data_IF_618086190004
#
_entry.id   IF_618086190004
#
_cell.length_a   1.000
_cell.length_b   1.000
_cell.length_c   1.000
_cell.angle_alpha   90.00
_cell.angle_beta   90.00
_cell.angle_gamma   90.00
#
_symmetry.space_group_name_H-M   'P 1'
#
loop_
_entity.id
_entity.type
_entity.pdbx_description
1 polymer ?
#
# COMPACT_ATOMS: atom_id res chain seq x y z
N UNK A 1 35.12 85.57 2.35
CA UNK A 1 35.61 84.77 1.08
C UNK A 1 35.08 82.91 1.11
N UNK A 2 34.13 82.79 0.29
CA UNK A 2 33.86 81.94 -0.53
C UNK A 2 34.39 80.60 -0.21
N UNK A 3 32.95 79.38 -0.10
CA UNK A 3 32.36 78.93 -1.19
C UNK A 3 31.53 78.15 -0.45
N UNK A 4 30.84 77.93 -0.89
CA UNK A 4 28.88 76.75 -1.11
C UNK A 4 29.49 75.55 -1.65
N UNK A 5 29.66 74.63 -1.55
CA UNK A 5 29.49 73.48 -1.72
C UNK A 5 28.39 72.22 -1.53
N UNK A 6 27.31 72.84 -2.51
CA UNK A 6 26.02 71.92 -2.23
C UNK A 6 26.95 70.42 -2.65
N UNK A 7 26.23 69.46 -1.76
CA UNK A 7 26.76 68.30 -2.23
C UNK A 7 25.08 67.38 -2.23
N UNK A 8 24.94 66.81 -3.15
CA UNK A 8 23.67 66.18 -3.93
C UNK A 8 23.19 65.06 -3.46
N UNK A 9 22.51 64.78 -2.33
CA UNK A 9 22.11 63.55 -1.64
C UNK A 9 21.54 62.60 -3.40
N UNK A 10 21.87 61.83 -3.00
CA UNK A 10 21.56 60.25 -4.49
C UNK A 10 20.98 59.48 -3.06
N UNK A 11 19.82 59.48 -3.05
CA UNK A 11 19.09 58.30 -2.22
C UNK A 11 18.96 56.98 -3.30
N UNK A 12 19.82 56.18 -2.78
CA UNK A 12 19.63 54.40 -3.18
C UNK A 12 18.72 53.96 -2.31
N UNK A 13 17.64 54.30 -2.84
CA UNK A 13 16.28 53.07 -2.81
C UNK A 13 16.71 51.69 -2.99
N UNK A 14 17.18 50.91 -1.96
CA UNK A 14 17.81 49.28 -2.21
C UNK A 14 16.78 48.88 -1.99
N UNK A 15 16.03 48.06 -3.01
CA UNK A 15 14.71 47.30 -3.58
C UNK A 15 15.08 45.85 -2.65
N UNK A 16 15.01 45.68 -1.40
CA UNK A 16 15.17 44.47 -0.34
C UNK A 16 13.95 43.50 -1.17
N UNK A 17 14.12 42.75 -1.93
CA UNK A 17 13.61 41.49 -2.72
C UNK A 17 14.09 40.34 -1.23
N UNK A 18 12.59 40.39 -0.71
CA UNK A 18 12.16 39.24 0.32
C UNK A 18 12.39 38.22 -0.65
N UNK A 19 13.27 37.26 -0.72
CA UNK A 19 12.92 35.67 -1.27
C UNK A 19 12.27 34.90 -0.47
N UNK A 20 11.29 34.56 -0.49
CA UNK A 20 10.33 33.75 0.44
C UNK A 20 11.12 32.66 0.18
N UNK A 21 11.73 32.01 1.48
CA UNK A 21 12.29 30.56 1.09
C UNK A 21 11.05 29.92 1.79
N UNK A 22 10.28 29.34 0.65
CA UNK A 22 9.11 28.17 0.36
C UNK A 22 9.71 26.97 1.14
N UNK A 23 10.27 26.77 2.61
CA UNK A 23 10.16 25.60 3.54
C UNK A 23 9.50 24.50 2.99
N UNK A 24 10.05 23.59 1.52
CA UNK A 24 9.47 22.69 1.54
C UNK A 24 9.39 21.46 2.47
N UNK A 25 8.13 21.43 3.22
CA UNK A 25 8.20 20.61 4.38
C UNK A 25 8.35 19.23 4.50
N UNK A 26 8.60 18.55 5.28
CA UNK A 26 8.73 16.95 5.15
C UNK A 26 7.32 16.44 4.95
N UNK A 27 7.64 15.26 3.74
CA UNK A 27 6.78 15.01 3.07
C UNK A 27 5.68 14.49 3.97
N UNK A 28 4.70 15.24 3.64
CA UNK A 28 3.37 14.14 4.49
C UNK A 28 2.97 13.26 3.76
N UNK A 29 3.58 12.41 4.49
CA UNK A 29 3.48 11.14 4.27
C UNK A 29 2.31 10.51 3.24
N UNK A 30 1.73 10.63 1.55
CA UNK A 30 0.56 10.24 1.31
C UNK A 30 0.22 8.79 1.85
N UNK A 31 -0.72 9.13 2.65
CA UNK A 31 -1.68 8.35 3.16
C UNK A 31 -1.64 6.86 2.17
N UNK A 32 -1.04 5.76 2.20
CA UNK A 32 -1.09 4.76 1.07
C UNK A 32 -2.28 3.93 1.17
N UNK A 33 -3.16 4.15 0.03
CA UNK A 33 -4.89 4.64 0.06
C UNK A 33 -4.68 2.99 0.26
N UNK A 34 -5.84 2.57 1.32
CA UNK A 34 -5.93 0.90 1.71
C UNK A 34 -6.72 -0.01 -0.26
N UNK A 35 -5.98 -0.84 0.04
CA UNK A 35 -6.14 -1.74 -1.21
C UNK A 35 -7.83 -2.27 -1.31
N UNK A 36 -8.75 -1.35 0.01
CA UNK A 36 -9.64 -2.68 0.11
C UNK A 36 -10.26 -1.58 0.53
N UNK A 37 -11.97 -1.96 1.01
CA UNK A 37 -12.82 -0.83 1.31
C UNK A 37 -14.12 -1.59 2.50
N UNK A 38 -14.15 -1.61 3.50
CA UNK A 38 -14.51 -2.60 4.37
C UNK A 38 -15.52 -1.11 5.48
N UNK A 39 -16.81 -1.35 5.27
CA UNK A 39 -17.36 -0.37 5.69
C UNK A 39 -18.73 -1.71 6.84
N UNK A 40 -18.96 -1.67 7.99
CA UNK A 40 -19.43 -2.66 8.81
C UNK A 40 -19.22 -4.25 8.93
N UNK A 41 -18.06 -4.58 8.04
CA UNK A 41 -18.15 -5.85 8.51
C UNK A 41 -18.17 -6.51 6.79
N UNK A 42 -18.74 -5.17 6.15
CA UNK A 42 -19.34 -5.57 4.62
C UNK A 42 -17.88 -5.31 3.66
N UNK A 43 -17.56 -5.73 2.51
CA UNK A 43 -16.33 -5.71 1.92
C UNK A 43 -16.73 -4.99 0.35
N UNK A 44 -16.02 -4.52 -0.67
CA UNK A 44 -16.43 -4.31 -2.41
C UNK A 44 -16.30 -5.37 -2.55
N UNK A 45 -16.76 -4.87 -3.90
CA UNK A 45 -16.55 -6.29 -4.60
C UNK A 45 -15.04 -6.58 -5.09
N UNK A 46 -14.26 -6.10 -5.08
CA UNK A 46 -12.39 -6.39 -5.76
C UNK A 46 -12.26 -7.25 -4.25
N UNK A 47 -12.75 -6.95 -3.10
CA UNK A 47 -11.99 -7.60 -1.93
C UNK A 47 -12.81 -8.66 -1.79
N UNK A 48 -14.29 -8.82 -1.74
CA UNK A 48 -14.92 -9.90 -1.93
C UNK A 48 -14.48 -11.04 -2.77
N UNK A 49 -14.22 -10.73 -3.90
CA UNK A 49 -13.46 -11.53 -4.99
C UNK A 49 -12.27 -12.36 -4.32
N UNK A 50 -11.66 -11.17 -4.07
CA UNK A 50 -10.11 -11.72 -3.14
C UNK A 50 -10.46 -13.04 -2.33
N UNK A 51 -11.37 -12.71 -1.35
CA UNK A 51 -11.87 -13.78 -0.67
C UNK A 51 -12.41 -15.10 -1.26
N UNK A 52 -12.48 -14.76 -2.14
CA UNK A 52 -13.47 -16.33 -3.08
C UNK A 52 -12.19 -17.06 -3.83
N UNK A 53 -11.20 -15.86 -3.83
CA UNK A 53 -10.28 -16.63 -5.03
C UNK A 53 -8.95 -17.17 -3.90
N UNK A 54 -8.71 -16.77 -2.80
CA UNK A 54 -8.04 -17.11 -1.66
C UNK A 54 -8.85 -18.45 -1.30
N UNK A 55 -9.88 -18.74 -0.94
CA UNK A 55 -10.61 -19.68 -0.29
C UNK A 55 -10.48 -20.97 -1.48
N UNK A 56 -10.60 -20.56 -3.03
CA UNK A 56 -10.64 -21.43 -3.77
C UNK A 56 -9.05 -21.99 -4.32
N UNK A 57 -8.12 -21.17 -3.73
CA UNK A 57 -6.60 -21.84 -4.13
C UNK A 57 -5.69 -22.00 -2.79
N UNK A 58 -5.57 -20.56 -2.39
CA UNK A 58 -4.27 -20.11 -1.42
C UNK A 58 -4.94 -20.91 -0.12
N UNK A 59 -6.07 -21.51 0.63
CA UNK A 59 -6.23 -21.74 1.67
C UNK A 59 -5.94 -23.31 1.96
N UNK A 60 -5.69 -24.11 0.90
CA UNK A 60 -5.21 -25.41 1.21
C UNK A 60 -3.60 -25.65 1.48
N UNK A 61 -3.12 -24.15 1.70
CA UNK A 61 -1.87 -24.38 2.52
C UNK A 61 -1.58 -23.39 3.32
N UNK A 62 -2.26 -22.11 3.38
CA UNK A 62 -2.03 -21.26 4.13
C UNK A 62 -3.33 -21.03 5.20
N UNK A 63 -4.46 -22.04 4.85
CA UNK A 63 -4.59 -22.10 5.84
C UNK A 63 -5.81 -21.56 6.09
N UNK A 64 -7.37 -21.53 6.62
CA UNK A 64 -8.46 -20.54 6.53
C UNK A 64 -8.28 -19.23 6.98
N UNK A 65 -8.74 -18.16 5.97
CA UNK A 65 -8.70 -16.66 6.60
C UNK A 65 -6.96 -16.29 6.68
N UNK A 66 -6.05 -16.80 6.11
CA UNK A 66 -5.10 -16.52 5.62
C UNK A 66 -3.99 -16.26 6.89
N UNK A 67 -4.21 -17.54 8.27
CA UNK A 67 -3.95 -17.38 9.35
C UNK A 67 -2.22 -18.43 9.42
N UNK A 68 -2.21 -19.02 8.30
CA UNK A 68 -1.47 -20.08 8.09
C UNK A 68 -1.68 -21.57 8.71
N UNK A 69 -0.81 -22.49 8.38
CA UNK A 69 -1.18 -23.65 8.68
C UNK A 69 -0.30 -24.99 8.91
N UNK A 70 0.10 -26.24 8.66
CA UNK A 70 1.06 -27.04 8.98
C UNK A 70 1.84 -26.76 7.11
N UNK A 71 1.59 -26.63 6.33
CA UNK A 71 2.27 -26.54 5.01
C UNK A 71 2.34 -25.13 5.01
N UNK A 72 2.23 -23.90 5.25
CA UNK A 72 2.60 -22.86 5.17
C UNK A 72 2.40 -21.39 6.09
N UNK A 73 3.14 -20.96 6.27
CA UNK A 73 2.90 -19.50 7.07
C UNK A 73 1.68 -18.76 6.94
N UNK A 74 1.24 -18.39 7.85
CA UNK A 74 0.14 -17.09 7.95
C UNK A 74 0.94 -15.92 7.51
N UNK A 75 -0.33 -15.52 6.01
CA UNK A 75 -0.04 -14.15 5.25
C UNK A 75 -0.30 -13.34 5.80
N UNK A 76 -1.16 -13.18 7.48
CA UNK A 76 -1.78 -11.77 7.47
C UNK A 76 -0.99 -11.62 9.18
N UNK A 77 -0.08 -12.34 9.68
CA UNK A 77 0.95 -12.18 10.93
C UNK A 77 2.29 -11.10 10.20
N UNK A 78 2.70 -10.84 9.32
CA UNK A 78 3.69 -10.66 8.49
C UNK A 78 3.37 -10.40 7.20
N UNK A 79 2.07 -9.25 6.86
CA UNK A 79 2.06 -9.08 5.42
C UNK A 79 3.20 -8.39 4.63
N UNK A 80 3.10 -9.01 3.46
CA UNK A 80 4.34 -8.39 2.63
C UNK A 80 3.23 -7.13 1.30
N UNK A 81 4.48 -6.42 0.89
CA UNK A 81 3.62 -5.26 0.15
C UNK A 81 3.28 -5.55 -1.05
N UNK A 82 2.58 -5.05 -2.28
CA UNK A 82 1.76 -5.69 -3.10
C UNK A 82 2.71 -5.88 -3.90
N UNK A 83 4.32 -5.22 -4.48
CA UNK A 83 5.22 -5.55 -4.93
C UNK A 83 5.88 -7.16 -5.00
N UNK A 84 6.08 -7.14 -3.43
CA UNK A 84 6.57 -8.51 -3.00
C UNK A 84 5.63 -9.48 -3.05
N UNK A 85 4.70 -9.16 -2.94
CA UNK A 85 3.17 -10.03 -2.81
C UNK A 85 3.39 -10.74 -4.08
N UNK A 86 3.08 -9.73 -5.07
CA UNK A 86 3.02 -10.26 -6.39
C UNK A 86 4.11 -11.18 -7.06
N UNK A 87 5.59 -11.09 -6.60
CA UNK A 87 6.91 -11.38 -7.35
C UNK A 87 6.75 -13.10 -6.32
N UNK A 88 6.66 -12.96 -5.62
CA UNK A 88 5.96 -14.21 -4.64
C UNK A 88 5.22 -15.29 -5.63
N UNK A 89 3.56 -14.78 -5.82
CA UNK A 89 2.80 -15.35 -5.71
C UNK A 89 3.17 -15.88 -7.52
N UNK A 90 3.36 -14.56 -8.07
CA UNK A 90 3.90 -15.19 -9.92
C UNK A 90 5.22 -16.32 -9.76
N UNK A 91 6.31 -15.90 -9.28
CA UNK A 91 7.37 -16.95 -9.21
C UNK A 91 7.37 -18.17 -8.60
N UNK A 92 6.39 -17.95 -7.14
CA UNK A 92 6.50 -18.74 -6.06
C UNK A 92 7.97 -18.66 -5.08
N UNK A 93 7.86 -19.59 -4.00
CA UNK A 93 8.72 -19.00 -3.72
C UNK A 93 9.60 -20.67 -2.65
N UNK A 94 10.52 -21.08 -2.44
CA UNK A 94 11.00 -21.99 -1.83
C UNK A 94 11.83 -21.77 -0.68
N UNK A 95 11.77 -22.40 0.46
CA UNK A 95 12.24 -21.75 1.79
C UNK A 95 12.38 -23.60 2.52
N UNK A 96 13.83 -24.09 2.43
CA UNK A 96 14.02 -24.76 3.02
C UNK A 96 13.80 -26.01 1.98
N UNK A 97 12.83 -27.23 2.90
CA UNK A 97 11.69 -28.53 2.44
C UNK A 97 10.33 -27.72 1.93
N UNK A 98 9.75 -26.34 2.49
CA UNK A 98 8.96 -25.79 1.86
C UNK A 98 8.80 -25.43 0.22
N UNK A 99 7.88 -25.57 -0.18
CA UNK A 99 7.89 -25.39 -1.62
C UNK A 99 6.21 -24.80 -1.56
N UNK A 100 6.22 -23.48 -2.33
CA UNK A 100 5.02 -22.62 -2.87
C UNK A 100 5.70 -22.85 -4.11
N UNK A 101 4.69 -23.47 -5.29
CA UNK A 101 4.43 -22.79 -6.49
C UNK A 101 4.02 -21.83 -7.26
N UNK A 102 5.02 -21.48 -8.56
CA UNK A 102 4.28 -20.14 -8.86
C UNK A 102 3.28 -20.23 -9.72
N UNK A 103 2.53 -19.12 -9.67
CA UNK A 103 1.18 -19.12 -10.38
C UNK A 103 1.30 -17.92 -12.03
N UNK A 104 2.33 -17.71 -12.50
CA UNK A 104 2.05 -16.79 -13.58
C UNK A 104 1.44 -17.85 -14.48
N UNK A 105 0.72 -16.89 -15.22
CA UNK A 105 -0.28 -18.00 -16.15
C UNK A 105 -1.31 -18.64 -15.74
N UNK A 106 -1.54 -18.39 -14.67
CA UNK A 106 -2.58 -18.96 -14.50
C UNK A 106 -3.60 -18.30 -13.94
N UNK A 107 -4.74 -18.69 -15.00
CA UNK A 107 -5.81 -17.72 -15.09
C UNK A 107 -6.68 -17.41 -13.89
N UNK A 108 -6.90 -18.18 -12.63
CA UNK A 108 -7.53 -18.04 -11.66
C UNK A 108 -6.71 -17.49 -10.49
N UNK A 109 -6.21 -16.74 -10.86
CA UNK A 109 -4.94 -16.42 -9.57
C UNK A 109 -4.09 -15.23 -10.17
N UNK A 110 -3.54 -15.28 -11.51
CA UNK A 110 -2.79 -14.57 -11.60
C UNK A 110 -3.51 -12.96 -12.35
N UNK A 111 -4.38 -12.92 -12.89
CA UNK A 111 -5.39 -11.27 -12.91
C UNK A 111 -6.00 -10.89 -11.87
N UNK A 112 -6.08 -11.72 -10.87
CA UNK A 112 -6.52 -11.47 -9.58
C UNK A 112 -5.65 -11.41 -8.17
N UNK A 113 -4.23 -10.97 -8.44
CA UNK A 113 -3.32 -11.17 -7.77
C UNK A 113 -3.72 -9.80 -6.30
N UNK A 114 -4.32 -8.96 -7.07
CA UNK A 114 -4.47 -7.77 -6.18
C UNK A 114 -6.03 -7.60 -5.35
N UNK A 115 -6.60 -8.63 -6.22
CA UNK A 115 -7.96 -8.90 -5.42
C UNK A 115 -7.66 -9.63 -4.07
N UNK A 116 -7.16 -10.80 -4.07
CA UNK A 116 -6.25 -11.90 -3.12
C UNK A 116 -5.57 -10.46 -1.98
N UNK A 117 -4.72 -9.92 -2.40
CA UNK A 117 -3.87 -8.87 -1.80
C UNK A 117 -4.67 -8.13 -0.85
N UNK A 118 -5.82 -7.42 -1.70
CA UNK A 118 -6.81 -6.55 -0.22
C UNK A 118 -7.53 -6.74 0.37
N UNK A 119 -7.87 -8.41 -0.07
CA UNK A 119 -8.64 -9.20 1.26
C UNK A 119 -7.82 -9.57 2.26
N UNK A 120 -6.24 -10.04 1.68
CA UNK A 120 -5.13 -10.28 3.08
C UNK A 120 -5.26 -9.09 3.64
N UNK A 121 -4.68 -7.92 3.09
CA UNK A 121 -4.46 -6.80 4.16
C UNK A 121 -5.73 -6.08 4.78
N UNK A 122 -7.17 -6.60 4.34
CA UNK A 122 -8.11 -6.14 5.44
C UNK A 122 -8.27 -7.34 6.61
N UNK A 123 -7.84 -8.02 6.52
CA UNK A 123 -7.52 -9.14 7.57
C UNK A 123 -6.53 -9.10 8.35
N UNK A 124 -5.06 -8.67 7.62
CA UNK A 124 -3.85 -8.49 8.34
C UNK A 124 -4.67 -6.92 9.54
N UNK A 125 -4.88 -6.09 8.95
CA UNK A 125 -5.39 -4.76 9.64
C UNK A 125 -6.48 -5.26 10.57
N UNK A 126 -7.05 -6.24 10.78
CA UNK A 126 -7.88 -6.59 11.76
C UNK A 126 -9.13 -6.01 11.39
N UNK A 127 -9.42 -5.05 10.44
CA UNK A 127 -10.86 -4.26 9.90
C UNK A 127 -11.58 -5.75 9.13
N UNK A 128 -11.19 -6.70 8.78
CA UNK A 128 -11.86 -7.84 8.37
C UNK A 128 -12.23 -8.86 9.32
N UNK A 129 -13.15 -9.45 10.11
CA UNK A 129 -13.43 -10.91 10.90
C UNK A 129 -13.22 -12.09 10.13
N UNK A 130 -13.06 -12.96 10.81
CA UNK A 130 -12.86 -14.63 9.83
C UNK A 130 -13.80 -14.95 9.41
N UNK A 131 -13.86 -16.07 8.57
CA UNK A 131 -14.58 -16.37 7.44
C UNK A 131 -15.25 -15.70 6.40
N UNK A 132 -16.61 -16.03 6.02
CA UNK A 132 -16.62 -15.18 4.73
C UNK A 132 -17.63 -14.27 4.76
N UNK A 133 -17.11 -13.13 4.09
CA UNK A 133 -17.46 -11.59 4.37
C UNK A 133 -19.00 -11.23 4.08
N UNK A 134 -19.77 -10.59 4.13
CA UNK A 134 -20.62 -9.55 3.17
C UNK A 134 -20.39 -8.91 2.51
N UNK A 135 -20.88 -8.54 1.09
CA UNK A 135 -20.56 -7.56 -0.33
C UNK A 135 -21.49 -6.84 0.41
N UNK A 136 -20.48 -5.20 -0.08
CA UNK A 136 -21.30 -3.99 -0.11
C UNK A 136 -22.42 -4.27 -1.28
N UNK A 137 -23.30 -3.45 -1.62
CA UNK A 137 -24.35 -3.52 -2.80
C UNK A 137 -23.66 -2.64 -3.72
#
# INVERSE_FOLDING_TARGET
MTRVQLSALLAVLGLLAAEVCVAAGPDAGVAQEKPYRVVDGKVDGRTYNGYRRYNSICIHCHGPDGVGGSFAPSLIAAPLDLPAFRQVVLAGRKNGNSVMKGFAGDGNVEPYIEDIYAYLQARADGVLGRGRPARLD
#
